data_IF_880709166349
#
_entry.id   IF_880709166349
#
_cell.length_a   1.000
_cell.length_b   1.000
_cell.length_c   1.000
_cell.angle_alpha   90.00
_cell.angle_beta   90.00
_cell.angle_gamma   90.00
#
_symmetry.space_group_name_H-M   'P 1'
#
loop_
_entity.id
_entity.type
_entity.pdbx_description
1 polymer ?
#
# COMPACT_ATOMS: atom_id res chain seq x y z
N UNK A 1 -76.94 -35.09 8.66
CA UNK A 1 -77.14 -33.86 7.52
C UNK A 1 -75.58 -33.72 7.34
N UNK A 2 -75.12 -33.64 5.57
CA UNK A 2 -74.53 -33.05 4.70
C UNK A 2 -72.96 -33.40 5.16
N UNK A 3 -72.15 -33.69 4.64
CA UNK A 3 -71.84 -34.19 2.96
C UNK A 3 -70.48 -34.09 2.81
N UNK A 4 -69.67 -35.12 2.19
CA UNK A 4 -68.44 -35.47 1.63
C UNK A 4 -67.79 -34.37 1.32
N UNK A 5 -65.97 -34.39 1.35
CA UNK A 5 -65.15 -33.83 0.90
C UNK A 5 -63.74 -34.76 0.91
N UNK A 6 -63.33 -35.27 0.14
CA UNK A 6 -61.86 -35.93 -0.45
C UNK A 6 -60.92 -35.36 -1.00
N UNK A 7 -60.00 -35.21 -0.38
CA UNK A 7 -58.56 -34.79 -0.22
C UNK A 7 -57.19 -35.87 -0.32
N UNK A 8 -56.84 -36.20 -1.86
CA UNK A 8 -55.84 -36.95 -2.27
C UNK A 8 -54.60 -35.71 -1.90
N UNK A 9 -53.68 -35.83 -1.41
CA UNK A 9 -52.48 -35.67 -1.43
C UNK A 9 -51.53 -36.29 -2.38
N UNK A 10 -51.20 -36.22 -2.88
CA UNK A 10 -49.59 -36.79 -3.58
C UNK A 10 -48.21 -36.48 -3.00
N UNK A 11 -47.24 -37.52 -2.83
CA UNK A 11 -46.25 -37.04 -2.15
C UNK A 11 -44.95 -36.85 -3.48
N UNK A 12 -44.85 -35.71 -3.61
CA UNK A 12 -43.69 -35.31 -4.86
C UNK A 12 -42.24 -36.02 -3.87
N UNK A 13 -41.26 -35.92 -4.45
CA UNK A 13 -40.03 -36.77 -4.08
C UNK A 13 -39.50 -35.83 -3.95
N UNK A 14 -38.34 -35.62 -3.25
CA UNK A 14 -37.26 -34.56 -2.62
C UNK A 14 -36.18 -35.60 -3.08
N UNK A 15 -35.85 -35.27 -4.50
CA UNK A 15 -34.06 -35.56 -5.18
C UNK A 15 -32.86 -34.78 -4.47
N UNK A 16 -32.10 -35.52 -3.42
CA UNK A 16 -31.15 -35.35 -2.84
C UNK A 16 -29.76 -34.52 -3.78
N UNK A 17 -29.70 -33.36 -4.00
CA UNK A 17 -28.21 -32.85 -5.12
C UNK A 17 -27.09 -32.87 -4.46
N UNK A 18 -26.82 -34.10 -3.99
CA UNK A 18 -24.95 -33.82 -3.99
C UNK A 18 -24.06 -33.03 -4.81
N UNK A 19 -24.05 -31.48 -3.87
CA UNK A 19 -23.14 -30.80 -4.37
C UNK A 19 -21.59 -30.69 -3.94
N UNK A 20 -20.91 -31.23 -4.55
CA UNK A 20 -19.78 -31.70 -4.77
C UNK A 20 -19.00 -30.75 -5.09
N UNK A 21 -18.65 -29.63 -3.77
CA UNK A 21 -18.04 -29.11 -3.37
C UNK A 21 -16.10 -29.19 -4.05
N UNK A 22 -15.97 -29.59 -4.98
CA UNK A 22 -14.49 -29.80 -5.60
C UNK A 22 -13.77 -28.35 -4.96
N UNK A 23 -13.19 -28.55 -3.94
CA UNK A 23 -11.95 -27.38 -3.68
C UNK A 23 -10.68 -27.53 -4.53
N UNK A 24 -10.98 -26.68 -5.60
CA UNK A 24 -9.05 -26.84 -6.14
C UNK A 24 -8.53 -25.96 -4.94
N UNK A 25 -7.32 -26.83 -5.56
CA UNK A 25 -6.04 -25.89 -4.46
C UNK A 25 -5.62 -24.65 -4.91
N UNK A 26 -6.60 -24.21 -3.53
CA UNK A 26 -6.11 -22.47 -3.98
C UNK A 26 -4.72 -22.36 -3.76
N UNK A 27 -3.78 -23.02 -2.98
CA UNK A 27 -2.56 -22.53 -3.29
C UNK A 27 -2.05 -22.18 -4.51
N UNK A 28 -2.18 -23.33 -5.61
CA UNK A 28 -1.52 -23.33 -6.69
C UNK A 28 -2.03 -22.52 -7.86
N UNK A 29 -3.30 -21.66 -7.89
CA UNK A 29 -3.72 -20.75 -8.54
C UNK A 29 -3.34 -19.14 -7.41
N UNK A 30 -2.91 -19.21 -6.14
CA UNK A 30 -2.58 -18.19 -5.62
C UNK A 30 -0.82 -18.26 -5.87
N UNK A 31 -0.32 -18.92 -6.06
CA UNK A 31 1.00 -18.99 -6.42
C UNK A 31 1.01 -18.47 -8.08
N UNK A 32 -0.04 -19.25 -8.88
CA UNK A 32 0.00 -18.52 -10.63
C UNK A 32 0.00 -17.16 -10.44
N UNK A 33 -1.11 -16.67 -9.42
CA UNK A 33 -1.50 -14.88 -9.30
C UNK A 33 -0.07 -14.51 -8.90
N UNK A 34 0.59 -15.52 -8.17
CA UNK A 34 1.77 -13.90 -7.24
C UNK A 34 3.12 -13.88 -8.68
N UNK A 35 3.27 -15.05 -9.27
CA UNK A 35 4.25 -15.60 -10.16
C UNK A 35 4.07 -14.39 -11.03
N UNK A 36 2.84 -14.06 -11.98
CA UNK A 36 2.03 -13.35 -13.05
C UNK A 36 2.28 -11.89 -12.52
N UNK A 37 1.92 -11.50 -11.14
CA UNK A 37 2.23 -10.11 -10.88
C UNK A 37 3.70 -9.59 -10.73
N UNK A 38 4.37 -10.78 -9.92
CA UNK A 38 6.03 -10.37 -10.47
C UNK A 38 6.38 -10.29 -11.75
N UNK A 39 5.83 -10.82 -12.27
CA UNK A 39 6.22 -11.34 -14.21
C UNK A 39 6.17 -9.39 -14.67
N UNK A 40 5.33 -8.50 -14.52
CA UNK A 40 4.46 -7.63 -15.18
C UNK A 40 4.77 -6.83 -14.08
N UNK A 41 5.61 -6.57 -13.20
CA UNK A 41 6.09 -5.18 -12.36
C UNK A 41 7.35 -4.72 -13.50
N UNK A 42 7.55 -3.41 -13.75
CA UNK A 42 8.99 -2.86 -14.48
C UNK A 42 10.14 -2.58 -13.33
N UNK A 43 9.89 -3.44 -11.87
CA UNK A 43 11.30 -3.05 -11.34
C UNK A 43 11.27 -4.86 -10.84
N UNK A 44 12.52 -5.35 -11.29
CA UNK A 44 12.88 -6.40 -11.34
C UNK A 44 13.41 -6.78 -9.57
N UNK A 45 13.25 -7.91 -9.18
CA UNK A 45 14.07 -8.22 -7.91
C UNK A 45 15.54 -8.06 -7.60
N UNK A 46 16.33 -7.90 -9.05
CA UNK A 46 17.58 -7.49 -8.78
C UNK A 46 17.81 -5.87 -8.92
N UNK A 47 17.09 -5.75 -9.46
CA UNK A 47 16.97 -4.14 -9.18
C UNK A 47 16.29 -3.40 -7.95
N UNK A 48 15.37 -4.15 -7.38
CA UNK A 48 14.92 -4.00 -5.61
C UNK A 48 16.35 -4.23 -5.04
N UNK A 49 16.66 -5.17 -5.21
CA UNK A 49 18.01 -5.94 -4.18
C UNK A 49 18.79 -4.82 -4.45
N UNK A 50 19.45 -4.31 -5.60
CA UNK A 50 20.49 -3.14 -5.88
C UNK A 50 19.65 -1.74 -5.20
N UNK A 51 18.08 -1.35 -5.18
CA UNK A 51 17.89 -0.07 -4.74
C UNK A 51 18.09 0.00 -3.35
N UNK A 52 17.74 -1.62 -2.79
CA UNK A 52 17.25 -1.48 -0.81
C UNK A 52 18.65 -2.22 -0.47
N UNK A 53 19.88 -2.58 -0.61
CA UNK A 53 21.25 -3.40 -0.09
C UNK A 53 21.21 -3.87 1.37
N UNK A 54 20.71 -2.84 2.18
CA UNK A 54 20.33 -3.13 3.39
C UNK A 54 19.25 -2.99 4.13
N UNK A 55 17.96 -3.56 3.65
CA UNK A 55 17.38 -3.53 4.10
C UNK A 55 16.93 -4.47 5.41
N UNK A 56 15.88 -4.21 5.95
CA UNK A 56 15.29 -4.92 7.01
C UNK A 56 14.53 -6.72 6.40
N UNK A 57 14.90 -7.62 6.18
CA UNK A 57 14.63 -9.24 5.67
C UNK A 57 12.77 -8.67 5.94
N UNK A 58 12.18 -8.45 6.57
CA UNK A 58 10.72 -8.02 6.62
C UNK A 58 9.96 -7.73 5.18
N UNK A 59 11.23 -6.68 4.51
CA UNK A 59 10.45 -5.55 3.43
C UNK A 59 11.52 -6.60 2.65
N UNK A 60 10.41 -7.44 1.73
CA UNK A 60 10.67 -9.09 0.50
C UNK A 60 9.48 -7.96 -0.78
N UNK A 61 10.55 -8.35 -1.73
CA UNK A 61 10.02 -8.27 -2.83
C UNK A 61 8.95 -8.62 -3.40
N UNK A 62 8.62 -10.06 -2.76
CA UNK A 62 7.32 -11.20 -3.01
C UNK A 62 6.22 -9.91 -2.31
N UNK A 63 6.26 -9.78 -0.92
CA UNK A 63 5.96 -8.52 -0.43
C UNK A 63 5.18 -7.88 -1.28
N UNK A 64 6.09 -6.89 -2.02
CA UNK A 64 5.31 -5.87 -2.53
C UNK A 64 5.02 -5.96 -4.05
N UNK A 65 5.17 -7.42 -4.68
CA UNK A 65 4.63 -8.00 -6.25
C UNK A 65 3.53 -8.13 -5.48
N UNK A 66 2.73 -8.76 -4.04
CA UNK A 66 2.12 -9.38 -3.66
C UNK A 66 0.72 -8.15 -3.53
N UNK A 67 1.20 -7.32 -3.55
CA UNK A 67 0.36 -5.97 -2.73
C UNK A 67 0.05 -5.42 -4.57
N UNK A 68 0.73 -4.76 -5.20
CA UNK A 68 0.46 -4.64 -6.64
C UNK A 68 -1.35 -4.83 -6.78
N UNK A 69 -1.66 -5.51 -6.71
CA UNK A 69 -3.08 -6.00 -7.24
C UNK A 69 -4.10 -5.68 -6.80
N UNK A 70 -3.91 -4.57 -5.65
CA UNK A 70 -4.63 -3.83 -4.59
C UNK A 70 -5.05 -2.61 -5.53
N UNK A 71 -3.74 -2.32 -6.54
CA UNK A 71 -3.72 -0.74 -7.07
C UNK A 71 -3.32 -1.11 -8.76
N UNK A 72 -4.00 -1.54 -9.43
CA UNK A 72 -3.49 -2.22 -10.73
C UNK A 72 -2.94 -1.48 -11.84
N UNK A 73 -3.29 0.09 -11.65
CA UNK A 73 -2.64 1.40 -11.97
C UNK A 73 -1.65 1.76 -11.53
N UNK A 74 -1.27 1.31 -10.69
CA UNK A 74 0.14 1.89 -9.98
C UNK A 74 1.33 1.09 -11.13
N UNK A 75 2.57 2.08 -11.57
CA UNK A 75 3.61 1.33 -12.14
C UNK A 75 2.68 0.66 -13.59
N UNK A 76 1.44 1.41 -13.87
CA UNK A 76 0.65 -0.04 -15.06
C UNK A 76 0.27 1.45 -16.06
N UNK A 77 0.01 2.64 -15.77
CA UNK A 77 -0.31 3.83 -15.85
C UNK A 77 0.53 4.73 -17.03
N UNK A 78 0.54 5.15 -18.36
CA UNK A 78 0.67 5.65 -19.11
C UNK A 78 2.31 4.81 -19.93
N UNK A 79 2.55 5.55 -20.84
CA UNK A 79 4.01 5.14 -21.45
C UNK A 79 5.40 4.18 -20.11
N UNK A 80 6.20 3.23 -20.83
CA UNK A 80 6.93 2.26 -20.26
C UNK A 80 7.83 3.34 -19.51
N UNK A 81 8.17 4.70 -19.96
CA UNK A 81 8.95 5.85 -18.70
C UNK A 81 8.39 5.96 -17.80
N UNK A 82 7.13 6.27 -18.18
CA UNK A 82 6.10 7.07 -16.75
C UNK A 82 6.13 5.84 -16.05
N UNK A 83 5.61 4.75 -16.22
CA UNK A 83 5.38 3.54 -15.19
C UNK A 83 6.91 2.74 -14.52
N UNK A 84 7.50 3.41 -14.84
CA UNK A 84 9.19 3.12 -14.11
C UNK A 84 9.41 4.51 -13.31
N UNK A 85 9.22 5.83 -13.79
CA UNK A 85 9.35 6.82 -13.14
C UNK A 85 8.55 7.16 -12.44
N UNK A 86 6.98 6.87 -12.03
CA UNK A 86 6.32 5.73 -10.79
C UNK A 86 6.84 5.13 -9.51
N UNK A 87 7.30 3.89 -10.49
CA UNK A 87 7.79 3.37 -9.33
C UNK A 87 9.14 3.70 -8.78
N UNK A 88 9.84 4.27 -9.23
CA UNK A 88 11.00 4.81 -8.52
C UNK A 88 10.93 6.03 -7.78
N UNK A 89 10.01 6.72 -7.89
CA UNK A 89 9.34 8.18 -7.30
C UNK A 89 8.78 7.10 -6.02
N UNK A 90 7.49 6.61 -5.84
CA UNK A 90 6.84 5.20 -4.66
C UNK A 90 8.55 4.64 -3.86
N UNK A 91 9.43 4.26 -4.52
CA UNK A 91 10.23 3.39 -4.32
C UNK A 91 10.87 4.39 -3.51
N UNK A 92 11.40 5.61 -3.72
CA UNK A 92 12.37 6.76 -3.40
C UNK A 92 12.04 7.43 -1.75
N UNK A 93 10.79 7.68 -1.96
CA UNK A 93 10.05 8.01 -1.03
C UNK A 93 9.77 7.14 0.49
N UNK A 94 10.01 5.58 -0.44
CA UNK A 94 9.73 4.72 0.93
C UNK A 94 11.43 4.40 1.46
N UNK A 95 12.03 4.63 0.58
CA UNK A 95 13.39 4.77 0.70
C UNK A 95 14.08 5.69 2.20
N UNK A 96 13.31 7.18 1.54
CA UNK A 96 13.48 8.03 2.61
C UNK A 96 12.81 8.10 3.67
N UNK A 97 11.46 7.72 3.73
CA UNK A 97 10.83 7.20 4.88
C UNK A 97 11.32 6.67 6.12
N UNK A 98 11.82 5.34 5.64
CA UNK A 98 12.30 4.21 6.42
C UNK A 98 14.11 3.46 6.13
N UNK A 99 14.71 5.21 5.94
CA UNK A 99 16.12 4.70 5.91
C UNK A 99 16.76 3.73 5.00
N UNK A 100 16.10 3.54 3.91
CA UNK A 100 16.33 2.26 3.03
C UNK A 100 15.72 0.63 3.09
N UNK A 101 14.35 1.05 3.70
CA UNK A 101 13.78 -0.02 4.51
C UNK A 101 14.58 -0.78 5.33
N UNK A 102 15.82 -0.02 5.90
CA UNK A 102 15.91 -0.54 7.13
C UNK A 102 15.22 -0.69 8.40
N UNK A 103 14.50 0.45 8.41
CA UNK A 103 12.95 0.57 10.05
C UNK A 103 11.59 -0.15 9.22
N UNK A 104 11.15 -0.72 10.18
CA UNK A 104 10.03 -1.56 10.10
C UNK A 104 8.99 -0.63 10.74
N UNK A 105 9.38 0.52 11.60
CA UNK A 105 8.32 1.07 12.97
C UNK A 105 9.15 2.37 13.29
N UNK A 106 8.46 3.20 13.52
CA UNK A 106 8.95 4.69 13.74
C UNK A 106 10.14 4.38 14.93
N UNK A 107 11.32 5.04 15.09
CA UNK A 107 12.53 4.76 16.25
C UNK A 107 12.08 5.43 17.20
N UNK A 108 11.89 6.58 17.38
CA UNK A 108 11.74 7.28 18.54
C UNK A 108 10.39 7.35 19.36
N UNK A 109 10.72 6.08 19.97
CA UNK A 109 9.27 5.53 20.93
C UNK A 109 8.83 6.61 22.13
N UNK A 110 9.37 7.74 21.89
CA UNK A 110 8.57 8.59 23.24
C UNK A 110 7.55 9.31 22.16
N UNK A 111 7.36 9.38 20.85
CA UNK A 111 6.49 10.19 20.30
C UNK A 111 5.02 8.92 19.98
N UNK A 112 5.24 7.45 20.49
CA UNK A 112 4.43 6.88 20.45
C UNK A 112 2.82 7.31 20.52
N UNK A 113 2.69 7.35 21.76
CA UNK A 113 1.39 7.76 22.25
C UNK A 113 0.86 9.37 21.56
N UNK A 114 1.38 10.05 20.61
CA UNK A 114 1.24 11.04 19.62
C UNK A 114 -0.13 10.93 18.78
N UNK A 115 -0.20 9.44 18.23
CA UNK A 115 -0.72 9.08 17.33
C UNK A 115 -1.88 8.94 17.15
N UNK A 116 -2.56 9.30 18.64
CA UNK A 116 -3.88 8.63 19.19
C UNK A 116 -4.71 10.55 19.08
N UNK A 117 -5.49 10.48 17.79
CA UNK A 117 -6.38 11.58 17.63
C UNK A 117 -7.74 11.19 18.97
N UNK A 118 -7.98 11.46 19.65
CA UNK A 118 -9.14 11.77 20.77
C UNK A 118 -10.20 11.77 20.54
N UNK A 119 -10.19 13.00 19.30
CA UNK A 119 -12.23 13.44 18.69
C UNK A 119 -12.27 12.30 17.52
N UNK A 120 -11.40 11.63 17.03
CA UNK A 120 -12.14 10.44 16.47
C UNK A 120 -13.24 9.71 17.09
N UNK A 121 -14.49 9.60 16.56
CA UNK A 121 -15.54 8.93 17.41
C UNK A 121 -15.39 7.63 17.71
N UNK A 122 -14.05 6.99 16.81
CA UNK A 122 -13.84 5.66 17.01
C UNK A 122 -13.07 5.12 18.09
N UNK A 123 -12.16 6.51 18.44
CA UNK A 123 -11.26 6.62 19.36
C UNK A 123 -9.33 5.55 18.89
N UNK A 124 -9.22 5.01 19.54
CA UNK A 124 -7.85 4.38 19.62
C UNK A 124 -8.26 2.73 20.19
N UNK A 125 -8.82 1.68 19.30
CA UNK A 125 -9.27 0.72 20.57
C UNK A 125 -8.15 -0.38 20.57
N UNK A 126 -6.83 -0.22 19.92
CA UNK A 126 -5.69 -0.54 19.97
C UNK A 126 -4.60 -0.17 21.20
N UNK A 127 -5.01 1.38 21.32
CA UNK A 127 -3.92 1.71 22.28
C UNK A 127 -3.40 2.83 21.86
N UNK A 128 -3.78 4.01 23.03
CA UNK A 128 -2.85 4.95 22.65
C UNK A 128 -1.84 5.62 21.99
N UNK A 129 -0.97 4.35 22.27
CA UNK A 129 0.46 4.07 21.97
C UNK A 129 0.59 3.33 20.83
N UNK A 130 -0.44 2.81 20.15
CA UNK A 130 -0.54 1.87 19.30
C UNK A 130 -0.24 2.12 17.32
N UNK A 131 -0.84 3.71 17.44
CA UNK A 131 -0.87 4.22 15.99
C UNK A 131 0.58 4.86 15.56
N UNK A 132 1.66 4.81 16.08
CA UNK A 132 2.98 5.15 15.39
C UNK A 132 3.44 4.69 13.95
N UNK A 133 4.17 5.01 13.65
CA UNK A 133 4.91 5.13 12.09
C UNK A 133 5.02 3.66 11.68
N UNK A 134 4.58 2.89 11.08
CA UNK A 134 4.95 1.55 10.28
C UNK A 134 5.15 1.29 9.05
N UNK A 135 5.83 0.50 8.72
CA UNK A 135 5.60 0.14 6.72
C UNK A 135 6.37 0.90 6.08
N UNK A 136 5.93 1.08 4.84
CA UNK A 136 7.13 1.62 3.61
C UNK A 136 6.37 3.27 4.17
N UNK A 137 5.67 3.25 4.25
CA UNK A 137 5.02 4.93 4.38
C UNK A 137 5.48 5.76 5.77
N UNK A 138 5.79 4.72 6.71
CA UNK A 138 5.46 5.21 7.97
C UNK A 138 3.80 5.41 8.39
N UNK A 139 3.41 4.73 7.64
CA UNK A 139 1.61 4.87 8.02
C UNK A 139 1.90 5.08 9.61
N UNK A 140 0.89 6.39 9.86
CA UNK A 140 0.83 7.02 11.72
C UNK A 140 -0.72 7.35 11.61
N UNK A 141 -1.16 7.79 13.08
CA UNK A 141 -2.56 8.02 13.08
C UNK A 141 -3.36 7.17 13.40
N UNK A 142 -3.80 7.01 14.35
CA UNK A 142 -5.16 6.14 14.10
C UNK A 142 -6.68 6.30 13.30
N UNK A 143 -6.78 7.59 12.38
CA UNK A 143 -7.55 7.91 11.67
C UNK A 143 -7.28 7.34 10.22
N UNK A 144 -5.52 7.70 9.69
CA UNK A 144 -4.80 6.76 8.68
C UNK A 144 -5.16 5.32 9.02
N UNK A 145 -4.70 4.52 9.96
CA UNK A 145 -5.20 3.08 10.09
C UNK A 145 -6.65 2.68 9.67
N UNK A 146 -7.50 3.81 10.01
CA UNK A 146 -9.10 3.59 9.70
C UNK A 146 -9.23 3.79 8.70
N UNK A 147 -9.10 4.31 7.86
CA UNK A 147 -9.07 4.69 6.38
C UNK A 147 -7.93 3.52 5.75
N UNK A 148 -7.22 3.47 5.62
CA UNK A 148 -6.34 2.45 5.00
C UNK A 148 -6.80 1.15 5.33
N UNK A 149 -7.35 0.45 6.43
CA UNK A 149 -8.35 -0.89 6.78
C UNK A 149 -9.35 -1.14 6.00
N UNK A 150 -10.43 0.51 6.14
CA UNK A 150 -11.16 0.38 5.29
C UNK A 150 -11.06 -0.05 3.62
N UNK A 151 -10.49 0.71 3.03
CA UNK A 151 -9.85 0.74 1.90
C UNK A 151 -9.42 -0.57 1.05
N UNK A 152 -8.91 -0.98 1.84
CA UNK A 152 -8.19 -2.90 2.14
C UNK A 152 -8.76 -3.76 2.09
N UNK A 153 -9.88 -3.86 3.09
CA UNK A 153 -10.47 -4.95 3.62
C UNK A 153 -10.07 -5.39 4.69
N UNK A 154 -8.79 -4.78 5.79
CA UNK A 154 -8.22 -4.82 6.49
C UNK A 154 -8.87 -4.68 7.96
N UNK A 155 -8.86 -4.96 9.28
CA UNK A 155 -9.09 -4.33 10.41
C UNK A 155 -7.69 -4.07 10.82
N UNK A 156 -7.10 -2.40 10.19
CA UNK A 156 -5.95 -2.08 10.89
C UNK A 156 -5.99 -1.25 11.88
N UNK A 157 -7.74 -0.73 12.17
CA UNK A 157 -7.49 0.06 13.21
C UNK A 157 -7.22 -0.83 14.54
N UNK A 158 -8.14 -1.79 14.57
CA UNK A 158 -8.03 -2.69 15.96
C UNK A 158 -6.88 -3.14 15.55
N UNK A 159 -6.47 -3.76 14.47
CA UNK A 159 -5.06 -4.51 14.86
C UNK A 159 -3.86 -4.35 13.32
N UNK A 160 -3.55 -2.28 13.96
CA UNK A 160 -2.26 -1.94 13.75
C UNK A 160 -1.01 -2.95 13.64
N UNK A 161 -0.83 -3.65 14.48
CA UNK A 161 0.93 -4.35 14.15
C UNK A 161 0.96 -5.03 12.99
N UNK A 162 -0.43 -5.53 12.23
CA UNK A 162 -0.39 -6.50 10.90
C UNK A 162 0.59 -5.24 9.79
N UNK A 163 0.52 -4.24 10.23
CA UNK A 163 1.35 -3.19 9.02
C UNK A 163 3.18 -3.56 9.48
N UNK A 164 3.30 -3.49 10.38
CA UNK A 164 5.27 -4.26 10.74
C UNK A 164 5.16 -6.03 10.79
N UNK A 165 3.87 -6.83 11.18
CA UNK A 165 4.34 -8.45 10.85
C UNK A 165 3.36 -8.69 9.79
N UNK A 166 3.18 -8.30 9.04
CA UNK A 166 2.73 -8.63 7.66
C UNK A 166 3.39 -7.78 6.20
N UNK A 167 4.44 -8.90 5.53
CA UNK A 167 4.93 -7.43 4.57
C UNK A 167 3.98 -7.04 3.14
N UNK A 168 3.46 -8.35 2.95
CA UNK A 168 1.92 -8.00 1.83
C UNK A 168 0.98 -6.60 2.31
N UNK A 169 0.68 -6.99 3.91
CA UNK A 169 -0.15 -5.52 4.63
C UNK A 169 0.38 -4.84 4.69
N UNK A 170 1.65 -4.30 5.12
CA UNK A 170 2.82 -3.48 4.80
C UNK A 170 2.95 -2.57 3.88
N UNK A 171 3.35 -3.47 2.23
CA UNK A 171 3.08 -3.11 0.99
C UNK A 171 1.63 -2.29 0.51
N UNK A 172 0.69 -2.56 1.02
CA UNK A 172 -0.56 -2.23 0.48
C UNK A 172 -0.91 -0.84 1.37
N UNK A 173 -0.46 -0.76 2.37
CA UNK A 173 -0.81 0.15 3.16
C UNK A 173 0.24 1.53 2.29
N UNK A 174 1.65 1.37 1.95
CA UNK A 174 2.37 2.26 1.22
C UNK A 174 1.58 2.81 -0.33
N UNK A 175 0.85 1.66 -0.66
CA UNK A 175 0.57 1.53 -1.87
C UNK A 175 -0.80 2.48 -1.95
N UNK A 176 -1.85 2.47 -0.80
CA UNK A 176 -2.60 3.12 -0.11
C UNK A 176 -2.68 4.60 -0.40
N UNK A 177 -1.78 4.87 0.20
CA UNK A 177 -1.18 6.29 0.40
C UNK A 177 -0.86 6.82 -1.01
N UNK A 178 -0.21 6.17 -1.54
CA UNK A 178 0.78 6.89 -3.30
C UNK A 178 -0.48 7.03 -3.92
N UNK A 179 -1.46 6.20 -3.91
CA UNK A 179 -2.67 6.23 -5.08
C UNK A 179 -3.87 6.85 -4.43
N UNK A 180 -4.48 7.27 -3.29
CA UNK A 180 -5.54 7.81 -2.87
C UNK A 180 -5.41 8.63 -2.20
N UNK A 181 -4.06 9.45 -1.29
CA UNK A 181 -3.83 10.46 -0.56
C UNK A 181 -3.22 11.05 -1.01
N UNK A 182 -3.60 12.28 -0.66
CA UNK A 182 -2.89 13.96 -1.28
C UNK A 182 -2.05 14.35 0.07
N UNK A 183 -2.45 14.23 1.37
CA UNK A 183 -1.55 14.25 2.39
C UNK A 183 -1.84 15.92 2.26
N UNK A 184 -0.54 16.77 2.93
CA UNK A 184 -0.73 18.16 2.89
C UNK A 184 -0.40 18.77 1.22
N UNK A 185 -0.45 18.29 0.34
CA UNK A 185 -0.46 18.61 -1.16
C UNK A 185 -1.89 18.71 -1.53
N UNK A 186 -1.78 18.81 -2.99
CA UNK A 186 -3.25 19.10 -4.03
C UNK A 186 -3.70 17.59 -4.59
N UNK A 187 -2.82 16.81 -5.51
CA UNK A 187 -3.49 15.84 -5.97
C UNK A 187 -2.45 14.28 -5.07
N UNK A 188 -3.03 12.86 -5.35
CA UNK A 188 -2.16 11.83 -4.89
C UNK A 188 -0.63 11.86 -5.99
N UNK A 189 0.17 11.04 -5.34
CA UNK A 189 1.68 10.46 -5.61
C UNK A 189 1.30 10.01 -6.98
N UNK A 190 0.83 9.04 -7.06
CA UNK A 190 0.31 8.73 -8.47
C UNK A 190 -0.46 9.75 -9.69
N UNK A 191 -1.38 10.52 -9.17
CA UNK A 191 -1.59 11.61 -10.45
C UNK A 191 -0.14 12.53 -10.61
N UNK A 192 0.56 12.65 -9.75
CA UNK A 192 1.72 13.38 -9.70
C UNK A 192 2.46 13.02 -10.65
N UNK A 193 2.98 11.97 -10.13
CA UNK A 193 3.82 10.93 -11.84
C UNK A 193 2.70 10.75 -13.71
N UNK A 194 1.72 10.15 -13.05
CA UNK A 194 1.03 10.02 -14.19
C UNK A 194 0.84 10.76 -15.18
N UNK A 195 0.54 12.11 -14.90
CA UNK A 195 -0.02 13.39 -15.27
C UNK A 195 1.28 14.44 -15.68
N UNK A 196 2.52 14.08 -14.82
CA UNK A 196 3.88 14.66 -15.34
C UNK A 196 3.79 15.89 -14.73
N UNK A 197 3.01 15.97 -13.45
CA UNK A 197 2.97 16.77 -12.45
C UNK A 197 4.66 17.22 -12.08
N UNK A 198 5.21 16.31 -11.63
CA UNK A 198 6.41 16.04 -11.34
C UNK A 198 6.73 15.54 -9.73
N UNK A 199 8.23 15.10 -9.47
CA UNK A 199 8.31 14.27 -8.47
C UNK A 199 8.09 15.09 -6.77
N UNK A 200 7.78 16.69 -7.42
CA UNK A 200 7.90 17.06 -5.91
C UNK A 200 6.47 17.49 -5.38
N UNK A 201 5.87 17.24 -6.47
CA UNK A 201 4.36 17.35 -5.84
C UNK A 201 3.86 15.63 -4.95
N UNK A 202 5.30 14.72 -5.28
CA UNK A 202 4.94 13.48 -4.79
C UNK A 202 5.54 13.80 -3.12
N UNK A 203 6.54 14.96 -3.38
CA UNK A 203 6.97 14.86 -1.78
C UNK A 203 6.19 15.88 -0.87
N UNK A 204 5.68 16.78 -1.42
CA UNK A 204 4.58 18.06 -1.14
C UNK A 204 3.32 16.87 -0.67
N UNK A 205 2.91 15.69 -0.95
CA UNK A 205 1.86 14.75 -0.97
C UNK A 205 2.21 14.10 0.21
N UNK A 206 3.37 13.80 0.52
CA UNK A 206 3.82 12.80 2.08
C UNK A 206 4.50 13.44 2.81
N UNK A 207 5.01 14.68 2.76
CA UNK A 207 5.30 15.65 4.28
C UNK A 207 5.95 17.10 3.94
N UNK A 208 5.09 17.72 2.89
CA UNK A 208 5.33 18.38 2.36
C UNK A 208 4.70 19.83 3.37
N UNK A 209 4.27 19.90 4.49
CA UNK A 209 3.87 20.67 5.85
C UNK A 209 5.33 21.36 6.22
N UNK A 210 5.97 19.99 6.22
CA UNK A 210 7.26 20.23 6.88
C UNK A 210 8.52 20.55 6.43
N UNK A 211 8.59 20.06 4.69
CA UNK A 211 10.18 20.05 4.13
C UNK A 211 9.71 21.17 2.77
N UNK A 212 8.81 21.35 2.40
CA UNK A 212 8.28 21.89 1.08
C UNK A 212 8.24 23.75 1.50
N UNK A 213 8.39 24.57 0.14
CA UNK A 213 8.65 26.07 0.36
C UNK A 213 9.67 26.50 1.38
N UNK A 214 10.96 25.78 0.99
CA UNK A 214 11.93 26.11 2.08
C UNK A 214 11.92 25.43 3.88
N UNK A 215 10.94 24.46 3.90
CA UNK A 215 10.77 24.35 4.84
C UNK A 215 11.99 23.32 6.00
N UNK A 216 12.36 22.40 4.43
CA UNK A 216 13.82 21.68 5.08
C UNK A 216 14.38 21.02 4.11
N UNK A 217 15.14 22.52 2.56
CA UNK A 217 15.79 22.03 1.76
C UNK A 217 16.70 20.81 1.55
N UNK A 218 17.20 19.90 3.03
CA UNK A 218 18.30 19.42 2.66
C UNK A 218 17.40 18.01 3.05
N UNK A 219 16.31 17.62 3.00
CA UNK A 219 15.71 16.20 3.26
C UNK A 219 14.47 16.16 1.77
N UNK A 220 14.08 17.57 1.66
CA UNK A 220 13.50 17.21 -0.22
C UNK A 220 14.72 17.39 -0.99
N UNK A 221 16.24 17.77 -0.93
CA UNK A 221 17.18 16.85 -1.42
C UNK A 221 17.19 15.76 -1.63
N UNK A 222 17.24 15.21 -0.38
CA UNK A 222 17.68 13.70 0.20
C UNK A 222 16.85 12.88 -1.03
N UNK A 223 15.61 13.52 -0.90
CA UNK A 223 14.43 12.48 -1.70
C UNK A 223 14.81 12.68 -3.22
N UNK A 224 14.90 13.87 -3.29
CA UNK A 224 15.59 14.18 -4.99
C UNK A 224 16.90 12.92 -5.43
N UNK A 225 17.89 12.92 -4.33
CA UNK A 225 18.77 11.89 -4.72
C UNK A 225 18.43 10.75 -4.96
N UNK A 226 17.49 10.17 -3.86
CA UNK A 226 16.96 8.59 -3.86
C UNK A 226 16.46 8.44 -5.25
N UNK A 227 15.47 9.44 -6.08
CA UNK A 227 14.78 9.55 -6.73
C UNK A 227 15.36 9.47 -8.14
N UNK A 228 16.32 10.35 -8.15
CA UNK A 228 17.65 10.20 -9.70
C UNK A 228 18.04 9.11 -9.25
N UNK A 229 18.70 8.30 -8.32
CA UNK A 229 19.40 7.00 -8.27
C UNK A 229 18.49 5.84 -8.95
N UNK A 230 17.24 5.97 -8.00
CA UNK A 230 16.12 5.11 -8.95
C UNK A 230 15.85 4.88 -10.19
N UNK A 231 15.93 5.87 -10.88
CA UNK A 231 15.49 6.07 -12.37
C UNK A 231 16.83 5.63 -13.01
N UNK A 232 17.67 6.21 -12.93
CA UNK A 232 19.32 5.65 -13.11
C UNK A 232 19.24 4.14 -13.19
N UNK A 233 18.93 3.78 -12.18
CA UNK A 233 18.80 2.05 -11.89
C UNK A 233 17.53 1.10 -12.83
N UNK A 234 16.59 2.24 -13.58
CA UNK A 234 15.54 1.74 -14.19
C UNK A 234 15.31 2.02 -15.84
N UNK A 235 16.75 2.64 -15.66
CA UNK A 235 17.12 3.21 -17.27
C UNK A 235 16.42 4.16 -17.85
N UNK A 236 15.88 5.28 -17.23
CA UNK A 236 15.23 6.30 -17.49
C UNK A 236 15.00 7.38 -16.64
N UNK A 237 14.79 8.87 -17.68
CA UNK A 237 15.24 10.39 -17.25
C UNK A 237 14.43 10.55 -15.93
N UNK A 238 14.43 11.38 -15.04
CA UNK A 238 13.79 11.15 -13.66
C UNK A 238 12.65 12.66 -13.99
N UNK A 239 12.64 13.17 -15.29
CA UNK A 239 11.60 14.33 -15.60
C UNK A 239 12.04 15.52 -15.19
N UNK A 240 10.73 16.35 -15.07
CA UNK A 240 11.14 17.69 -14.74
C UNK A 240 10.17 17.66 -13.09
N UNK A 241 10.25 19.12 -13.13
CA UNK A 241 9.90 19.57 -11.80
C UNK A 241 9.80 18.29 -9.96
N UNK A 242 11.31 18.59 -9.75
CA UNK A 242 11.69 17.39 -8.58
C UNK A 242 11.97 18.06 -7.38
N UNK A 243 11.89 19.22 -7.39
CA UNK A 243 12.02 19.59 -6.01
C UNK A 243 10.13 20.39 -5.65
N UNK A 244 10.18 20.56 -4.74
CA UNK A 244 9.09 21.64 -3.40
C UNK A 244 9.83 22.35 -2.99
#
# INVERSE_FOLDING_TARGET
MHRRILGLLTATGAAVALCTLTLAPTASAQKAAKDTAAAGFVVSEAQFNQMFPNRNSFYTYNGLTAALSAYPGFSNTGSDTVKKQEAAAFLANVSHETGGLVHVVEQNQANYPHYCDTTQPYGCPAGNDKYYGRGPIQLSWNFNYKAAGDALGIDLLNNPDLVQNDAAVSWKTGLWYWNTQKGPGTMTPHDAMVNGAGFGETIRAINGSLECNGGNPGQVQSRIDNYQRFTQILGVEPGGNLSC
#
